data_IF_791420118825
#
_entry.id   IF_791420118825
#
_cell.length_a   1.000
_cell.length_b   1.000
_cell.length_c   1.000
_cell.angle_alpha   90.00
_cell.angle_beta   90.00
_cell.angle_gamma   90.00
#
_symmetry.space_group_name_H-M   'P 1'
#
loop_
_entity.id
_entity.type
_entity.pdbx_description
1 polymer ?
#
# COMPACT_ATOMS: atom_id res chain seq x y z
N UNK A 1 -42.27 -36.96 -14.18
CA UNK A 1 -41.77 -35.67 -13.09
C UNK A 1 -40.18 -35.34 -13.56
N UNK A 2 -40.19 -34.84 -14.61
CA UNK A 2 -38.94 -34.30 -14.83
C UNK A 2 -38.08 -33.63 -13.57
N UNK A 3 -37.14 -33.81 -13.22
CA UNK A 3 -36.24 -32.83 -12.14
C UNK A 3 -35.92 -31.89 -12.49
N UNK A 4 -36.37 -30.46 -11.60
CA UNK A 4 -36.55 -29.05 -11.53
C UNK A 4 -35.07 -28.94 -11.42
N UNK A 5 -34.27 -27.90 -12.73
CA UNK A 5 -32.93 -27.33 -12.55
C UNK A 5 -32.51 -26.74 -11.53
N UNK A 6 -31.63 -27.16 -10.72
CA UNK A 6 -30.68 -26.77 -9.68
C UNK A 6 -30.65 -24.98 -10.11
N UNK A 7 -31.06 -24.07 -9.13
CA UNK A 7 -30.83 -22.64 -9.38
C UNK A 7 -29.03 -22.83 -9.52
N UNK A 8 -28.51 -21.76 -10.57
CA UNK A 8 -27.58 -22.06 -10.57
C UNK A 8 -26.37 -21.60 -9.22
N UNK A 9 -25.59 -21.98 -8.94
CA UNK A 9 -25.22 -21.53 -7.87
C UNK A 9 -24.23 -20.27 -7.83
N UNK A 10 -24.77 -19.27 -6.87
CA UNK A 10 -24.03 -17.84 -7.06
C UNK A 10 -22.70 -17.61 -7.27
N UNK A 11 -21.95 -17.05 -7.63
CA UNK A 11 -20.06 -17.13 -7.98
C UNK A 11 -19.83 -17.25 -6.49
N UNK A 12 -18.65 -18.08 -6.29
CA UNK A 12 -18.10 -17.95 -5.49
C UNK A 12 -17.39 -16.97 -4.83
N UNK A 13 -17.50 -16.38 -3.73
CA UNK A 13 -16.71 -15.04 -3.48
C UNK A 13 -15.32 -15.47 -2.78
N UNK A 14 -13.91 -15.33 -3.02
CA UNK A 14 -12.30 -15.67 -3.30
C UNK A 14 -11.79 -14.48 -2.20
N UNK A 15 -11.67 -14.72 -1.37
CA UNK A 15 -10.38 -14.06 -0.19
C UNK A 15 -9.04 -14.55 -0.74
N UNK A 16 -8.62 -12.89 -0.95
CA UNK A 16 -7.22 -12.78 -1.28
C UNK A 16 -6.28 -12.06 -0.17
N UNK A 17 -5.70 -12.44 0.64
CA UNK A 17 -5.32 -11.89 1.73
C UNK A 17 -3.32 -12.14 1.47
N UNK A 18 -2.58 -10.97 1.03
CA UNK A 18 -1.13 -11.07 1.41
C UNK A 18 -0.67 -9.85 2.86
N UNK A 19 0.40 -10.18 3.14
CA UNK A 19 0.95 -9.89 4.07
C UNK A 19 2.42 -9.70 3.75
N UNK A 20 3.31 -8.66 4.14
CA UNK A 20 4.51 -8.53 3.93
C UNK A 20 5.11 -7.46 5.15
N UNK A 21 6.21 -8.14 5.51
CA UNK A 21 7.23 -7.32 6.77
C UNK A 21 8.67 -7.29 6.29
N UNK A 22 9.14 -6.06 6.34
CA UNK A 22 10.26 -6.02 6.22
C UNK A 22 11.26 -4.83 7.16
N UNK A 23 12.57 -5.18 7.91
CA UNK A 23 13.78 -4.79 8.55
C UNK A 23 14.68 -3.94 7.88
N UNK A 24 15.04 -2.54 7.73
CA UNK A 24 16.12 -2.23 7.42
C UNK A 24 16.70 -1.55 8.17
N UNK A 25 18.35 -1.53 8.36
CA UNK A 25 19.01 -1.12 9.26
C UNK A 25 19.50 0.23 8.16
N UNK A 26 19.59 1.46 9.61
CA UNK A 26 19.77 2.45 8.78
C UNK A 26 21.41 2.87 9.48
N UNK A 27 21.94 3.57 8.33
CA UNK A 27 23.52 3.95 8.81
C UNK A 27 22.78 5.19 9.31
N UNK A 28 23.73 5.93 10.33
CA UNK A 28 24.00 7.47 10.03
C UNK A 28 24.88 7.80 9.09
N UNK A 29 24.85 8.90 8.55
CA UNK A 29 25.50 9.65 7.28
C UNK A 29 26.28 10.76 8.20
N UNK A 30 25.74 11.37 8.72
CA UNK A 30 26.00 12.72 9.41
C UNK A 30 26.56 12.50 10.69
N UNK A 31 27.64 13.22 11.07
CA UNK A 31 28.41 12.94 12.81
C UNK A 31 27.03 13.80 13.50
N UNK A 32 26.23 14.45 13.29
CA UNK A 32 25.02 14.77 14.57
C UNK A 32 24.41 13.54 14.66
N UNK A 33 24.28 12.44 14.07
CA UNK A 33 23.68 11.08 14.25
C UNK A 33 22.26 11.73 14.44
N UNK A 34 21.43 11.88 14.22
CA UNK A 34 19.97 12.50 14.52
C UNK A 34 19.16 11.24 15.14
N UNK A 35 18.49 11.13 15.81
CA UNK A 35 17.11 10.29 16.48
C UNK A 35 16.28 9.82 14.95
N UNK A 36 15.58 8.51 14.68
CA UNK A 36 14.48 8.49 13.86
C UNK A 36 13.35 8.62 14.61
N UNK A 37 13.30 8.96 15.83
CA UNK A 37 12.19 9.71 16.61
C UNK A 37 12.45 10.94 16.27
N UNK A 38 13.61 11.97 15.77
CA UNK A 38 13.27 13.22 15.59
C UNK A 38 12.70 13.38 14.03
N UNK A 39 13.15 12.20 13.37
CA UNK A 39 12.95 12.36 11.93
C UNK A 39 11.20 11.87 11.96
N UNK A 40 11.08 10.96 12.78
CA UNK A 40 9.25 10.62 12.53
C UNK A 40 8.44 11.53 13.35
N UNK A 41 9.18 13.06 13.41
CA UNK A 41 8.35 13.68 14.40
C UNK A 41 8.53 15.33 13.13
N UNK A 42 8.57 14.68 11.76
CA UNK A 42 8.02 15.60 11.15
C UNK A 42 7.04 15.57 10.35
N UNK A 43 6.43 16.55 10.07
CA UNK A 43 5.19 16.70 9.14
C UNK A 43 4.72 15.38 8.53
N UNK A 44 3.59 14.65 8.35
CA UNK A 44 3.23 13.70 8.04
C UNK A 44 3.59 13.32 6.18
N UNK A 45 3.07 14.46 5.65
CA UNK A 45 3.26 14.61 3.80
C UNK A 45 4.95 14.56 3.49
N UNK A 46 5.77 14.68 4.40
CA UNK A 46 7.04 14.09 3.85
C UNK A 46 6.98 12.78 3.96
N UNK A 47 6.61 11.21 4.49
CA UNK A 47 5.79 10.45 4.32
C UNK A 47 5.20 10.32 3.06
N UNK A 48 4.25 10.94 2.23
CA UNK A 48 3.57 11.25 1.57
C UNK A 48 4.10 11.45 0.12
N UNK A 49 5.32 12.44 -0.07
CA UNK A 49 6.46 12.69 -1.08
C UNK A 49 7.37 11.55 -1.57
N UNK A 50 7.37 10.37 -1.10
CA UNK A 50 8.61 9.68 -1.79
C UNK A 50 7.85 8.98 -3.20
N UNK A 51 9.26 8.31 -3.56
CA UNK A 51 9.19 7.77 -5.07
C UNK A 51 7.82 7.02 -5.69
N UNK A 52 7.37 7.21 -6.39
CA UNK A 52 6.40 5.82 -6.75
C UNK A 52 4.47 6.39 -6.19
N UNK A 53 4.76 7.77 -5.40
CA UNK A 53 3.47 8.03 -4.93
C UNK A 53 3.17 9.22 -5.55
N UNK A 54 1.91 10.27 -6.13
CA UNK A 54 1.47 11.47 -6.59
C UNK A 54 0.91 11.62 -5.08
N UNK A 55 1.21 12.41 -4.34
CA UNK A 55 0.97 13.68 -3.65
C UNK A 55 -0.43 14.72 -3.99
N UNK A 56 -1.50 14.26 -3.71
CA UNK A 56 -2.58 15.22 -3.86
C UNK A 56 -3.36 15.93 -2.90
N UNK A 57 -2.67 17.32 -1.72
CA UNK A 57 -3.12 17.78 -0.88
C UNK A 57 -4.65 18.04 -0.97
N UNK A 58 -5.18 17.41 -0.43
CA UNK A 58 -6.54 18.02 0.57
C UNK A 58 -6.19 18.99 1.87
N UNK A 59 -6.76 19.66 1.83
CA UNK A 59 -6.99 20.54 2.92
C UNK A 59 -8.09 19.79 4.16
N UNK A 60 -7.66 19.11 4.90
CA UNK A 60 -8.47 18.93 5.70
C UNK A 60 -8.86 19.82 6.68
N UNK A 61 -10.45 20.27 6.88
CA UNK A 61 -10.77 21.14 7.24
C UNK A 61 -10.85 20.76 9.05
N UNK A 62 -10.88 19.62 9.51
CA UNK A 62 -11.03 19.02 10.47
C UNK A 62 -9.93 18.99 11.78
N UNK A 63 -10.32 20.68 12.81
CA UNK A 63 -9.95 20.98 13.30
C UNK A 63 -10.49 19.94 14.96
N UNK A 64 -9.97 18.55 14.78
CA UNK A 64 -10.65 18.29 15.92
C UNK A 64 -9.73 17.72 16.96
N UNK A 65 -9.30 18.43 17.73
CA UNK A 65 -8.36 18.28 19.01
C UNK A 65 -7.27 17.34 19.52
N UNK A 66 -6.91 16.79 18.58
CA UNK A 66 -5.41 15.74 18.53
C UNK A 66 -4.73 16.11 18.06
N UNK A 67 -3.45 15.67 18.26
CA UNK A 67 -1.98 15.90 17.64
C UNK A 67 -1.80 14.65 16.74
N UNK A 68 -2.60 14.50 15.69
CA UNK A 68 -2.92 13.30 14.87
C UNK A 68 -2.64 14.16 12.88
N UNK A 69 -1.55 13.98 12.86
CA UNK A 69 -1.18 14.77 11.44
C UNK A 69 -1.63 13.98 10.12
N UNK A 70 -2.07 14.16 9.15
CA UNK A 70 -2.92 13.20 7.96
C UNK A 70 -2.57 13.91 7.16
N UNK A 71 -2.16 13.06 6.03
CA UNK A 71 -1.91 13.38 4.80
C UNK A 71 -2.91 12.18 3.96
N UNK A 72 -3.18 12.59 2.45
CA UNK A 72 -3.66 11.79 1.71
C UNK A 72 -2.68 11.79 0.46
N UNK A 73 -2.62 10.36 -0.10
CA UNK A 73 -1.50 10.75 -1.55
C UNK A 73 -2.15 9.31 -2.33
N UNK A 74 -1.99 9.11 -3.82
CA UNK A 74 -1.79 8.19 -4.70
C UNK A 74 -1.21 7.44 -5.12
N UNK A 75 -0.86 5.92 -4.68
CA UNK A 75 -0.34 5.29 -5.27
C UNK A 75 -0.32 4.69 -6.35
N UNK A 76 0.29 4.87 -7.40
CA UNK A 76 0.48 3.79 -8.42
C UNK A 76 1.23 2.69 -8.20
N UNK A 77 0.31 1.55 -8.60
CA UNK A 77 0.95 0.20 -8.20
C UNK A 77 1.63 -0.19 -9.63
N UNK A 78 2.72 -0.92 -10.17
CA UNK A 78 3.41 -1.24 -11.20
C UNK A 78 2.13 -2.31 -11.82
N UNK A 79 2.26 -2.40 -13.11
CA UNK A 79 1.06 -3.20 -13.74
C UNK A 79 1.37 -4.57 -13.59
N UNK A 80 0.26 -4.84 -13.47
CA UNK A 80 0.20 -6.55 -13.00
C UNK A 80 -0.71 -7.51 -14.05
N UNK A 81 -0.25 -8.73 -14.60
CA UNK A 81 -0.63 -9.53 -15.16
C UNK A 81 -1.12 -10.86 -14.55
N UNK A 82 -2.80 -11.11 -15.02
CA UNK A 82 -3.14 -12.50 -15.05
C UNK A 82 -3.64 -13.08 -16.03
N UNK A 83 -3.18 -14.41 -16.10
CA UNK A 83 -3.28 -15.28 -17.02
C UNK A 83 -3.47 -14.78 -18.60
N UNK A 84 -2.56 -13.63 -18.80
CA UNK A 84 -2.19 -13.38 -20.11
C UNK A 84 -3.48 -12.77 -20.22
N UNK A 85 -4.70 -12.77 -19.75
CA UNK A 85 -5.71 -12.41 -20.64
C UNK A 85 -6.18 -10.90 -19.79
N UNK A 86 -5.67 -10.38 -18.49
CA UNK A 86 -6.04 -9.03 -18.21
C UNK A 86 -4.30 -8.53 -17.63
N UNK A 87 -4.57 -7.36 -17.79
CA UNK A 87 -3.39 -6.57 -17.08
C UNK A 87 -3.96 -5.52 -16.56
N UNK A 88 -3.74 -5.26 -15.25
CA UNK A 88 -4.34 -3.93 -14.60
C UNK A 88 -3.07 -3.22 -13.84
N UNK A 89 -3.33 -1.89 -13.96
CA UNK A 89 -2.50 -1.16 -13.36
C UNK A 89 -3.68 -0.58 -12.33
N UNK A 90 -3.21 -0.82 -10.89
CA UNK A 90 -3.83 -0.62 -10.21
C UNK A 90 -3.19 1.19 -9.48
N UNK A 91 -4.71 1.85 -9.22
CA UNK A 91 -4.30 3.30 -8.52
C UNK A 91 -5.32 3.15 -7.22
N UNK A 92 -4.25 3.44 -5.93
CA UNK A 92 -5.14 3.35 -4.72
C UNK A 92 -4.75 4.68 -4.12
N UNK A 93 -6.16 5.22 -3.32
CA UNK A 93 -6.17 6.36 -2.74
C UNK A 93 -5.61 6.18 -1.13
N UNK A 94 -4.68 6.80 -0.42
CA UNK A 94 -4.17 6.14 0.94
C UNK A 94 -4.30 7.16 1.61
N UNK A 95 -4.63 6.75 2.60
CA UNK A 95 -4.24 8.11 4.03
C UNK A 95 -3.18 8.01 5.14
N UNK A 96 -2.59 8.55 5.25
CA UNK A 96 -1.14 8.51 5.85
C UNK A 96 -1.54 9.38 7.05
N UNK A 97 -1.45 8.62 8.23
CA UNK A 97 -1.94 9.21 9.74
C UNK A 97 -0.69 8.98 10.50
N UNK A 98 -0.42 9.84 11.46
CA UNK A 98 0.37 9.35 12.14
C UNK A 98 0.58 10.81 13.84
N UNK A 99 1.01 9.98 14.82
CA UNK A 99 1.05 10.98 15.85
C UNK A 99 2.46 11.21 16.05
N UNK A 100 3.20 12.62 16.08
CA UNK A 100 4.94 13.10 16.29
C UNK A 100 5.79 12.12 16.94
N UNK A 101 6.51 11.57 16.52
CA UNK A 101 7.78 11.05 17.42
C UNK A 101 7.38 9.45 17.27
N UNK A 102 5.59 9.09 16.73
CA UNK A 102 5.39 7.49 16.90
C UNK A 102 5.36 7.04 15.52
N UNK A 103 5.08 5.63 15.13
CA UNK A 103 5.24 5.41 13.84
C UNK A 103 3.97 5.77 12.94
N UNK A 104 4.10 5.79 12.08
CA UNK A 104 3.37 5.99 10.56
C UNK A 104 2.52 5.05 10.20
N UNK A 105 0.87 5.01 9.98
CA UNK A 105 0.10 4.52 9.40
C UNK A 105 -0.56 4.71 8.20
N UNK A 106 -0.27 3.77 7.10
CA UNK A 106 -1.23 4.35 6.11
C UNK A 106 -1.78 3.35 5.78
N UNK A 107 -3.20 3.73 5.83
CA UNK A 107 -4.65 2.79 5.14
C UNK A 107 -5.41 3.38 3.67
N UNK A 108 -5.93 2.63 3.25
CA UNK A 108 -7.06 2.40 2.27
C UNK A 108 -7.94 1.57 2.03
N UNK A 109 -8.66 1.84 1.92
CA UNK A 109 -9.52 1.18 0.48
C UNK A 109 -10.63 1.59 -0.27
N UNK A 110 -9.82 2.19 -0.95
CA UNK A 110 -10.14 2.84 -2.30
C UNK A 110 -9.06 2.29 -3.35
N UNK A 111 -9.60 1.58 -4.40
CA UNK A 111 -8.62 1.24 -5.26
C UNK A 111 -9.46 1.26 -6.67
N UNK A 112 -8.61 2.01 -7.70
CA UNK A 112 -9.50 1.65 -8.69
C UNK A 112 -8.49 1.11 -9.60
N UNK A 113 -8.83 0.20 -11.12
CA UNK A 113 -7.94 -0.29 -12.08
C UNK A 113 -8.00 -0.10 -12.86
N UNK A 114 -6.74 0.37 -13.48
CA UNK A 114 -7.00 0.53 -15.01
C UNK A 114 -6.38 -0.59 -15.85
N UNK A 115 -5.90 -0.41 -17.36
CA UNK A 115 -5.51 -1.53 -18.20
C UNK A 115 -6.14 -1.93 -19.03
N UNK A 116 -5.90 -3.28 -19.32
CA UNK A 116 -6.40 -4.14 -20.75
C UNK A 116 -6.73 -5.06 -20.47
N UNK A 117 -7.72 -6.50 -21.23
CA UNK A 117 -9.30 -4.85 -21.97
C UNK A 117 -9.96 -4.25 -21.77
N UNK A 118 -10.05 -3.18 -21.87
CA UNK A 118 -10.30 -2.01 -20.90
C UNK A 118 -12.19 -1.70 -20.46
N UNK A 119 -12.99 -2.91 -21.54
CA UNK A 119 -14.26 -3.72 -21.38
C UNK A 119 -14.10 -4.36 -19.98
N UNK A 120 -12.98 -5.01 -19.99
CA UNK A 120 -12.87 -5.94 -18.87
C UNK A 120 -12.52 -5.57 -17.45
N UNK A 121 -11.60 -4.23 -17.42
CA UNK A 121 -11.36 -3.43 -16.27
C UNK A 121 -12.49 -2.88 -16.04
N UNK A 122 -13.81 -2.59 -16.35
CA UNK A 122 -14.91 -1.18 -15.60
C UNK A 122 -15.42 -3.20 -15.25
N UNK A 123 -16.00 -4.21 -15.63
CA UNK A 123 -16.31 -5.27 -15.36
C UNK A 123 -15.75 -5.59 -13.65
N UNK A 124 -14.32 -5.91 -13.43
CA UNK A 124 -13.80 -6.20 -12.60
C UNK A 124 -13.59 -5.10 -11.52
N UNK A 125 -13.60 -3.84 -11.81
CA UNK A 125 -13.60 -2.91 -10.49
C UNK A 125 -14.99 -2.65 -9.91
N UNK A 126 -16.15 -3.70 -10.31
CA UNK A 126 -17.21 -3.55 -9.64
C UNK A 126 -17.65 -5.10 -9.08
N UNK A 127 -16.60 -5.85 -8.84
CA UNK A 127 -16.13 -7.10 -8.53
C UNK A 127 -15.52 -7.38 -7.09
N UNK A 128 -14.94 -6.55 -7.04
CA UNK A 128 -13.94 -6.61 -5.50
C UNK A 128 -14.21 -5.43 -4.30
N UNK A 129 -14.00 -5.95 -3.37
CA UNK A 129 -13.66 -5.06 -2.06
C UNK A 129 -12.17 -5.20 -1.99
N UNK A 130 -11.61 -3.78 -1.97
CA UNK A 130 -9.81 -3.66 -1.37
C UNK A 130 -10.03 -3.31 0.13
N UNK A 131 -9.02 -3.32 1.06
CA UNK A 131 -8.55 -3.15 1.94
C UNK A 131 -6.93 -3.13 2.09
N UNK A 132 -6.08 -2.24 2.37
CA UNK A 132 -4.70 -1.97 3.04
C UNK A 132 -4.40 -1.15 4.29
N UNK A 133 -3.83 -2.01 4.91
CA UNK A 133 -2.79 -0.93 6.07
C UNK A 133 -1.66 -1.43 6.15
N UNK A 134 -0.77 -0.47 6.42
CA UNK A 134 0.80 -0.92 6.63
C UNK A 134 1.23 0.15 7.83
N UNK A 135 1.92 -0.18 8.83
CA UNK A 135 2.34 0.56 9.97
C UNK A 135 4.03 0.75 9.33
N UNK A 136 4.33 1.50 9.39
CA UNK A 136 5.80 2.10 9.52
C UNK A 136 6.73 2.27 11.01
N UNK A 137 7.39 1.21 11.49
CA UNK A 137 7.69 1.90 12.74
C UNK A 137 9.39 1.95 12.49
N UNK A 138 9.89 2.63 13.93
CA UNK A 138 10.93 2.71 13.97
C UNK A 138 11.65 2.13 15.13
N UNK A 139 13.23 1.63 15.31
CA UNK A 139 13.48 1.56 16.35
C UNK A 139 15.05 2.15 16.41
N UNK A 140 15.06 3.46 17.66
CA UNK A 140 15.84 4.60 17.61
C UNK A 140 17.18 3.74 18.20
N UNK A 141 17.29 2.59 18.98
CA UNK A 141 18.79 2.00 19.86
C UNK A 141 19.41 1.06 19.12
N UNK A 142 18.75 0.20 17.76
CA UNK A 142 19.24 -0.80 17.00
C UNK A 142 19.36 0.13 15.90
N UNK A 143 18.27 1.12 15.80
CA UNK A 143 18.32 1.95 14.18
C UNK A 143 17.93 1.46 13.15
N UNK A 144 16.68 1.12 12.88
CA UNK A 144 16.17 0.24 11.88
C UNK A 144 14.50 0.83 11.90
N UNK A 145 14.19 0.33 10.59
CA UNK A 145 12.66 1.36 10.23
C UNK A 145 12.29 -0.51 10.20
N UNK A 146 11.27 -0.60 10.12
CA UNK A 146 10.27 -1.52 10.17
C UNK A 146 8.93 -1.53 9.62
N UNK A 147 8.43 -1.73 8.44
CA UNK A 147 7.52 -2.03 7.18
C UNK A 147 6.71 -2.84 7.81
N UNK A 148 5.02 -3.12 7.86
CA UNK A 148 4.69 -4.43 7.90
C UNK A 148 3.39 -3.96 7.65
N UNK A 149 2.36 -5.01 6.59
CA UNK A 149 1.51 -4.46 5.62
C UNK A 149 0.48 -5.82 5.53
N UNK A 150 -0.65 -5.39 5.65
CA UNK A 150 -1.74 -6.51 4.95
C UNK A 150 -2.58 -5.74 3.53
N UNK A 151 -2.70 -6.46 2.76
CA UNK A 151 -3.79 -5.88 1.73
C UNK A 151 -4.41 -7.34 1.47
N UNK A 152 -6.00 -7.08 1.36
CA UNK A 152 -6.83 -8.14 1.37
C UNK A 152 -8.03 -7.41 0.70
N UNK A 153 -8.60 -8.33 -0.50
CA UNK A 153 -9.05 -8.35 -1.72
C UNK A 153 -9.90 -9.33 -1.16
N UNK A 154 -11.42 -9.41 -1.11
CA UNK A 154 -12.76 -10.16 -1.54
C UNK A 154 -13.03 -9.32 -2.79
N UNK A 155 -12.89 -10.66 -3.86
CA UNK A 155 -13.13 -10.92 -5.63
C UNK A 155 -14.60 -11.80 -5.82
N UNK A 156 -15.83 -11.14 -6.50
CA UNK A 156 -16.47 -12.19 -7.12
C UNK A 156 -16.17 -12.49 -8.65
N UNK A 157 -15.20 -13.43 -9.06
CA UNK A 157 -14.73 -13.72 -10.12
C UNK A 157 -15.78 -13.02 -11.42
N UNK A 158 -15.60 -12.25 -12.11
CA UNK A 158 -16.53 -11.94 -13.51
C UNK A 158 -16.21 -13.01 -14.32
N UNK A 159 -16.75 -12.95 -15.52
CA UNK A 159 -16.78 -14.10 -17.02
C UNK A 159 -15.35 -12.87 -17.19
N UNK A 160 -14.56 -13.61 -18.08
CA UNK A 160 -14.20 -15.37 -18.39
C UNK A 160 -14.03 -15.92 -16.86
N UNK A 161 -13.53 -15.06 -15.99
CA UNK A 161 -12.81 -16.07 -14.71
C UNK A 161 -13.31 -16.55 -13.80
N UNK A 162 -14.69 -16.62 -13.71
CA UNK A 162 -15.82 -17.55 -13.07
C UNK A 162 -15.48 -18.62 -13.45
N UNK A 163 -15.35 -19.41 -14.74
CA UNK A 163 -14.82 -21.06 -15.11
C UNK A 163 -13.66 -21.16 -14.26
N UNK A 164 -12.80 -20.59 -14.09
CA UNK A 164 -11.67 -21.01 -13.36
C UNK A 164 -11.75 -21.81 -11.88
N UNK A 165 -11.60 -22.82 -11.50
CA UNK A 165 -11.47 -23.15 -9.94
C UNK A 165 -10.80 -22.04 -9.26
N UNK A 166 -11.22 -22.01 -8.28
CA UNK A 166 -11.17 -21.03 -6.75
C UNK A 166 -9.63 -20.83 -6.50
N UNK A 167 -9.79 -21.66 -5.96
CA UNK A 167 -7.98 -22.47 -5.88
C UNK A 167 -6.95 -21.83 -6.51
N UNK A 168 -7.28 -21.79 -8.40
CA UNK A 168 -6.56 -21.53 -8.99
C UNK A 168 -6.38 -20.01 -9.34
N UNK A 169 -7.57 -19.38 -8.91
CA UNK A 169 -7.71 -17.81 -8.54
C UNK A 169 -7.07 -17.13 -7.72
N UNK A 170 -7.03 -17.78 -6.46
CA UNK A 170 -6.72 -17.53 -4.83
C UNK A 170 -5.00 -17.37 -5.23
N UNK A 171 -4.57 -18.29 -5.66
CA UNK A 171 -3.17 -18.60 -5.47
C UNK A 171 -2.72 -18.03 -6.75
N UNK A 172 -3.21 -17.92 -7.80
CA UNK A 172 -2.39 -16.74 -8.61
C UNK A 172 -2.81 -15.48 -7.83
N UNK A 173 -4.14 -15.17 -7.29
CA UNK A 173 -4.41 -13.39 -6.88
C UNK A 173 -2.74 -13.23 -5.65
N UNK A 174 -2.68 -14.59 -5.01
CA UNK A 174 -1.80 -14.41 -3.54
C UNK A 174 -0.56 -13.94 -4.33
N UNK A 175 0.01 -15.07 -5.50
CA UNK A 175 1.05 -14.52 -5.79
C UNK A 175 1.38 -13.09 -6.51
N UNK A 176 0.03 -12.97 -7.28
CA UNK A 176 0.21 -11.45 -7.71
C UNK A 176 0.38 -10.25 -6.86
N UNK A 177 -0.44 -10.26 -5.72
CA UNK A 177 -0.18 -9.38 -5.27
C UNK A 177 0.82 -9.37 -4.24
N UNK A 178 1.22 -10.16 -3.46
CA UNK A 178 2.80 -10.52 -2.70
C UNK A 178 3.79 -10.02 -3.57
N UNK A 179 3.57 -10.14 -4.74
CA UNK A 179 5.07 -10.00 -5.75
C UNK A 179 4.98 -8.28 -5.52
N UNK A 180 3.42 -7.88 -5.92
CA UNK A 180 3.52 -6.03 -5.82
C UNK A 180 3.89 -5.82 -4.76
N UNK A 181 3.42 -6.40 -3.02
CA UNK A 181 3.60 -5.72 -1.88
C UNK A 181 4.63 -5.76 -1.78
N UNK A 182 5.65 -7.06 -2.06
CA UNK A 182 6.65 -7.03 -1.89
C UNK A 182 7.68 -5.88 -2.08
N UNK A 183 7.28 -5.54 -4.10
CA UNK A 183 8.26 -4.61 -4.57
C UNK A 183 7.63 -3.07 -3.74
N UNK A 184 6.66 -2.53 -3.89
CA UNK A 184 6.27 -1.77 -2.80
C UNK A 184 6.96 -1.32 -2.09
N UNK A 185 6.80 -2.40 -1.15
CA UNK A 185 7.27 -2.59 0.54
C UNK A 185 9.19 -2.27 0.25
N UNK A 186 9.87 -2.77 -0.94
CA UNK A 186 10.90 -2.17 -1.05
C UNK A 186 11.47 -0.65 -1.41
N UNK A 187 10.42 -0.62 -2.10
CA UNK A 187 10.76 1.04 -2.29
C UNK A 187 10.32 2.14 -1.39
N UNK A 188 9.30 1.75 -0.86
CA UNK A 188 8.93 2.63 0.35
C UNK A 188 10.03 2.99 1.02
N UNK A 189 10.90 1.40 1.69
CA UNK A 189 11.90 1.66 2.68
C UNK A 189 13.07 2.07 1.83
N UNK A 190 13.97 1.79 0.57
CA UNK A 190 14.62 2.47 0.18
C UNK A 190 14.51 3.62 -0.03
N UNK A 191 13.33 4.48 -0.49
CA UNK A 191 12.86 5.64 0.01
C UNK A 191 12.73 6.62 1.08
N UNK A 192 12.49 5.90 2.05
CA UNK A 192 12.52 6.47 3.47
C UNK A 192 13.96 6.50 3.90
N UNK A 193 14.96 5.55 3.60
CA UNK A 193 16.15 5.55 3.72
C UNK A 193 17.21 6.85 3.40
N UNK A 194 16.02 6.69 2.09
CA UNK A 194 17.27 8.09 1.55
C UNK A 194 17.02 9.16 2.01
N UNK A 195 15.51 9.69 2.54
CA UNK A 195 15.14 10.74 2.82
C UNK A 195 15.37 11.14 4.09
N UNK A 196 15.71 10.27 4.90
CA UNK A 196 16.35 10.03 6.60
C UNK A 196 18.05 10.44 6.23
N UNK A 197 18.74 10.00 5.55
CA UNK A 197 19.53 10.04 5.18
C UNK A 197 20.09 11.72 4.73
N UNK A 198 18.99 12.23 3.69
CA UNK A 198 18.82 13.82 3.54
C UNK A 198 18.96 14.62 4.92
N UNK A 199 17.97 14.13 5.73
CA UNK A 199 17.20 14.75 7.16
C UNK A 199 18.27 15.08 7.87
N UNK A 200 19.38 14.03 7.81
CA UNK A 200 20.92 13.60 9.09
C UNK A 200 21.74 14.59 8.36
N UNK A 201 21.88 14.85 6.89
CA UNK A 201 22.63 16.13 6.15
C UNK A 201 22.10 17.26 6.55
N UNK A 202 21.47 17.49 6.20
CA UNK A 202 20.26 19.38 5.80
C UNK A 202 20.85 20.00 7.26
N UNK A 203 20.58 19.13 8.23
CA UNK A 203 21.04 20.03 9.97
C UNK A 203 22.39 20.55 10.30
N UNK A 204 23.72 19.41 9.34
CA UNK A 204 24.72 19.94 9.76
C UNK A 204 25.14 21.16 8.90
N UNK A 205 24.49 20.90 7.45
CA UNK A 205 24.24 22.84 7.21
C UNK A 205 24.02 23.77 7.18
N UNK A 206 22.93 23.67 7.99
CA UNK A 206 22.47 24.73 8.80
C UNK A 206 23.50 24.73 10.36
N UNK A 207 24.36 24.48 10.74
CA UNK A 207 24.91 24.62 11.81
C UNK A 207 26.09 25.09 11.89
N UNK A 208 26.68 25.03 10.19
CA UNK A 208 27.87 25.39 9.57
C UNK A 208 28.07 26.95 9.61
#
# INVERSE_FOLDING_TARGET
>A
MSPSPSPPSAPARIRIQVTDARRVRIKPTSTSQRSLRAYFSQPVDRFCTLPGVSLRREEDDSADGGVIDRGRFILTVPPVGFFNMLSVTPTVTCTATQSPGESVRVESSDCNLTGRPANLIDVVNNCFVFSASTDIDFDDESRHLCISGTIDVDVVPPPPFDVFPARVLKTTGEAVLGTATAALHRIFMSSLRADYEAFDTEYEVQQN
#
